data_IF_618466824965
#
_entry.id   IF_618466824965
#
_cell.length_a   1.000
_cell.length_b   1.000
_cell.length_c   1.000
_cell.angle_alpha   90.00
_cell.angle_beta   90.00
_cell.angle_gamma   90.00
#
_symmetry.space_group_name_H-M   'P 1'
#
loop_
_entity.id
_entity.type
_entity.pdbx_description
1 polymer ?
#
# COMPACT_ATOMS: atom_id res chain seq x y z
N UNK A 1 -44.15 18.58 40.57
CA UNK A 1 -43.58 17.08 40.61
C UNK A 1 -44.06 16.51 39.53
N UNK A 2 -45.16 16.27 38.47
CA UNK A 2 -45.40 15.74 37.77
C UNK A 2 -44.79 16.72 36.41
N UNK A 3 -45.22 17.70 36.12
CA UNK A 3 -44.80 18.60 35.41
C UNK A 3 -43.39 18.77 34.83
N UNK A 4 -42.40 18.42 35.80
CA UNK A 4 -41.01 18.71 35.91
C UNK A 4 -40.42 17.44 35.30
N UNK A 5 -40.97 16.13 35.66
CA UNK A 5 -40.30 15.15 35.19
C UNK A 5 -40.69 14.76 33.76
N UNK A 6 -42.19 15.31 33.14
CA UNK A 6 -41.80 15.55 31.63
C UNK A 6 -41.24 16.37 30.34
N UNK A 7 -41.19 17.40 31.46
CA UNK A 7 -39.72 18.26 30.80
C UNK A 7 -38.01 17.77 30.81
N UNK A 8 -37.75 16.95 31.52
CA UNK A 8 -36.92 16.48 31.73
C UNK A 8 -36.71 15.18 30.81
N UNK A 9 -38.23 14.27 30.29
CA UNK A 9 -38.33 13.48 29.53
C UNK A 9 -38.49 13.78 28.53
N UNK A 10 -38.57 15.22 28.03
CA UNK A 10 -38.82 15.88 27.06
C UNK A 10 -36.87 16.37 26.14
N UNK A 11 -35.95 16.73 27.04
CA UNK A 11 -35.56 16.87 27.04
C UNK A 11 -34.25 15.64 26.48
N UNK A 12 -34.33 14.98 27.49
CA UNK A 12 -33.80 13.61 27.13
C UNK A 12 -34.29 12.81 25.95
N UNK A 13 -34.94 12.95 25.48
CA UNK A 13 -35.77 12.13 24.42
C UNK A 13 -35.18 13.02 23.07
N UNK A 14 -34.84 14.52 23.60
CA UNK A 14 -34.36 15.27 22.37
C UNK A 14 -32.93 15.28 21.87
N UNK A 15 -32.14 15.03 22.92
CA UNK A 15 -30.87 14.35 22.76
C UNK A 15 -30.52 13.52 22.32
N UNK A 16 -31.27 12.06 22.20
CA UNK A 16 -31.17 10.61 22.02
C UNK A 16 -31.44 10.80 20.59
N UNK A 17 -32.12 12.14 19.57
CA UNK A 17 -32.68 12.03 18.41
C UNK A 17 -31.74 13.16 17.49
N UNK A 18 -30.59 13.14 18.19
CA UNK A 18 -29.40 14.09 17.59
C UNK A 18 -28.18 13.31 17.84
N UNK A 19 -27.38 12.02 17.33
CA UNK A 19 -27.00 10.98 17.57
C UNK A 19 -26.81 10.98 15.70
N UNK A 20 -26.12 12.07 15.29
CA UNK A 20 -26.13 12.21 13.52
C UNK A 20 -24.88 10.79 13.24
N UNK A 21 -25.53 9.87 12.23
CA UNK A 21 -24.55 8.61 12.12
C UNK A 21 -23.35 9.13 10.94
N UNK A 22 -22.50 9.21 11.35
CA UNK A 22 -21.30 9.48 10.85
C UNK A 22 -21.11 8.86 9.97
N UNK A 23 -21.58 9.02 8.51
CA UNK A 23 -21.40 8.66 7.36
C UNK A 23 -20.08 8.12 6.83
N UNK A 24 -19.30 6.72 7.10
CA UNK A 24 -18.09 7.15 6.67
C UNK A 24 -17.94 7.69 4.94
N UNK A 25 -16.80 8.37 4.84
CA UNK A 25 -16.48 9.29 3.70
C UNK A 25 -16.34 8.30 2.20
N UNK A 26 -17.40 8.29 1.46
CA UNK A 26 -17.40 7.63 0.05
C UNK A 26 -16.32 7.83 -0.30
N UNK A 27 -15.26 7.53 -0.47
CA UNK A 27 -13.97 7.41 -0.75
C UNK A 27 -14.36 7.14 -2.20
N UNK A 28 -15.03 8.43 -3.08
CA UNK A 28 -15.12 8.50 -4.29
C UNK A 28 -13.68 7.41 -5.45
N UNK A 29 -13.78 7.41 -6.62
CA UNK A 29 -13.32 6.91 -7.21
C UNK A 29 -11.90 7.05 -7.49
N UNK A 30 -10.82 6.16 -6.99
CA UNK A 30 -10.16 6.43 -6.83
C UNK A 30 -9.22 7.46 -8.25
N UNK A 31 -8.43 8.98 -8.17
CA UNK A 31 -8.60 9.78 -9.13
C UNK A 31 -7.27 9.31 -9.55
N UNK A 32 -6.54 8.41 -9.05
CA UNK A 32 -5.41 7.77 -9.73
C UNK A 32 -5.28 6.32 -10.19
N UNK A 33 -6.73 5.91 -10.42
CA UNK A 33 -6.92 4.89 -10.81
C UNK A 33 -6.27 3.78 -12.39
N UNK A 34 -6.49 5.29 -12.91
CA UNK A 34 -5.79 5.47 -14.47
C UNK A 34 -4.16 5.53 -14.85
N UNK A 35 -3.68 6.07 -13.47
CA UNK A 35 -2.27 6.34 -13.52
C UNK A 35 -1.38 5.18 -13.48
N UNK A 36 0.14 4.75 -14.03
CA UNK A 36 0.97 3.77 -13.65
C UNK A 36 1.89 4.31 -13.30
N UNK A 37 2.19 3.76 -12.16
CA UNK A 37 4.02 4.23 -11.48
C UNK A 37 4.98 3.76 -12.48
N UNK A 38 5.96 4.39 -13.14
CA UNK A 38 7.29 4.49 -13.75
C UNK A 38 8.27 4.32 -12.93
N UNK A 39 9.21 4.07 -12.80
CA UNK A 39 10.62 4.53 -12.54
C UNK A 39 11.07 5.44 -13.29
N UNK A 40 11.54 6.36 -12.96
CA UNK A 40 12.09 7.86 -13.34
C UNK A 40 13.30 7.74 -13.25
N UNK A 41 14.39 6.37 -12.72
CA UNK A 41 15.31 5.88 -12.45
C UNK A 41 16.14 7.11 -10.86
N UNK A 42 16.99 6.51 -10.36
CA UNK A 42 17.50 7.23 -9.53
C UNK A 42 18.63 8.21 -10.34
N UNK A 43 18.85 9.77 -9.61
CA UNK A 43 19.51 10.81 -10.44
C UNK A 43 21.48 9.56 -10.58
N UNK A 44 21.82 9.03 -9.25
CA UNK A 44 22.81 8.35 -9.40
C UNK A 44 22.40 6.57 -9.12
N UNK A 45 22.90 5.86 -10.26
CA UNK A 45 22.12 4.62 -9.86
C UNK A 45 23.25 3.52 -9.01
N UNK A 46 23.52 3.78 -7.75
CA UNK A 46 23.54 3.28 -6.36
C UNK A 46 22.49 2.42 -5.59
N UNK A 47 22.29 1.07 -5.63
CA UNK A 47 21.81 0.45 -4.56
C UNK A 47 22.70 -0.80 -3.93
N UNK A 48 22.62 -1.34 -3.29
CA UNK A 48 23.03 -2.53 -3.15
C UNK A 48 22.72 -3.53 -2.78
N UNK A 49 23.50 -4.50 -3.66
CA UNK A 49 23.34 -5.79 -3.57
C UNK A 49 23.65 -6.42 -2.58
N UNK A 50 23.17 -7.59 -2.05
CA UNK A 50 23.02 -8.07 -1.16
C UNK A 50 23.25 -9.52 -1.40
N UNK A 51 23.19 -10.21 -2.21
CA UNK A 51 23.02 -11.16 -3.23
C UNK A 51 22.10 -11.53 -4.66
N UNK A 52 23.43 -12.80 -4.69
CA UNK A 52 23.01 -13.06 -6.24
C UNK A 52 23.02 -14.29 -6.60
N UNK A 53 22.10 -14.93 -7.48
CA UNK A 53 22.04 -16.05 -7.66
C UNK A 53 21.62 -16.56 -8.94
N UNK A 54 21.73 -17.98 -9.53
CA UNK A 54 21.75 -18.18 -10.96
C UNK A 54 20.94 -19.26 -11.09
N UNK A 55 20.13 -19.51 -11.89
CA UNK A 55 19.55 -21.15 -12.40
C UNK A 55 20.15 -21.56 -13.00
N UNK A 56 20.80 -22.87 -12.13
CA UNK A 56 21.70 -23.41 -12.80
C UNK A 56 21.27 -24.55 -13.82
N UNK A 57 20.11 -24.68 -14.60
CA UNK A 57 19.51 -25.24 -15.48
C UNK A 57 19.50 -23.72 -16.65
N UNK A 58 19.51 -22.95 -16.78
CA UNK A 58 19.37 -22.21 -17.36
C UNK A 58 20.20 -20.78 -16.86
N UNK A 59 21.44 -20.50 -17.35
CA UNK A 59 22.15 -19.24 -17.26
C UNK A 59 21.79 -17.65 -17.50
N UNK A 60 21.00 -18.24 -18.25
CA UNK A 60 20.05 -16.57 -18.18
C UNK A 60 19.35 -16.14 -17.59
N UNK A 61 18.79 -17.19 -16.52
CA UNK A 61 17.99 -16.42 -15.46
C UNK A 61 18.64 -16.33 -14.05
N UNK A 62 18.78 -15.09 -13.67
CA UNK A 62 19.72 -14.35 -12.50
C UNK A 62 18.84 -13.78 -11.85
N UNK A 63 18.97 -13.85 -10.08
CA UNK A 63 17.95 -12.81 -9.42
C UNK A 63 19.00 -12.28 -8.58
N UNK A 64 18.55 -11.14 -7.88
CA UNK A 64 19.66 -10.27 -7.51
C UNK A 64 18.09 -9.95 -5.99
N UNK A 65 19.29 -9.93 -4.90
CA UNK A 65 18.33 -9.05 -3.84
C UNK A 65 18.97 -8.00 -3.21
N UNK A 66 18.27 -6.77 -3.29
CA UNK A 66 18.76 -5.63 -2.18
C UNK A 66 18.93 -6.00 -0.89
N UNK A 67 19.92 -4.89 -0.41
CA UNK A 67 19.81 -5.04 1.12
C UNK A 67 19.23 -4.22 2.05
N UNK A 68 18.39 -3.42 1.33
CA UNK A 68 17.11 -2.70 1.95
C UNK A 68 15.68 -3.47 1.10
N UNK A 69 15.88 -4.60 0.70
CA UNK A 69 14.80 -4.92 -0.07
C UNK A 69 14.49 -4.86 -1.22
N UNK A 70 13.71 -5.67 -2.11
CA UNK A 70 13.82 -5.90 -3.00
C UNK A 70 14.31 -7.16 -3.62
N UNK A 71 13.88 -7.92 -4.17
CA UNK A 71 14.06 -8.72 -5.56
C UNK A 71 14.12 -8.87 -7.30
N UNK A 72 14.66 -8.58 -7.62
CA UNK A 72 15.34 -8.67 -9.10
C UNK A 72 15.04 -10.13 -9.95
N UNK A 73 14.29 -10.10 -11.21
CA UNK A 73 14.76 -10.96 -11.93
C UNK A 73 15.11 -10.62 -13.17
N UNK A 74 16.24 -11.33 -14.04
CA UNK A 74 16.62 -11.54 -15.31
C UNK A 74 16.38 -12.45 -15.94
N UNK A 75 16.36 -12.62 -17.38
CA UNK A 75 16.12 -13.80 -17.85
C UNK A 75 17.00 -13.33 -19.42
N UNK A 76 17.63 -12.70 -19.23
CA UNK A 76 18.42 -12.17 -20.47
C UNK A 76 19.59 -12.00 -20.26
N UNK A 77 20.41 -12.92 -18.75
CA UNK A 77 21.92 -12.39 -18.54
C UNK A 77 22.49 -11.35 -18.09
N UNK A 78 21.19 -10.96 -17.15
CA UNK A 78 21.42 -9.49 -16.49
C UNK A 78 21.05 -8.36 -17.24
N UNK A 79 20.50 -8.14 -18.38
CA UNK A 79 20.66 -6.91 -19.74
C UNK A 79 19.62 -5.85 -18.84
N UNK A 80 18.58 -6.63 -18.95
CA UNK A 80 17.10 -6.31 -18.35
C UNK A 80 16.80 -6.79 -17.15
N UNK A 81 15.72 -6.18 -16.58
CA UNK A 81 15.39 -6.85 -14.63
C UNK A 81 14.11 -6.14 -14.50
N UNK A 82 13.71 -7.44 -13.86
CA UNK A 82 11.98 -7.18 -13.48
C UNK A 82 11.72 -7.21 -11.97
N UNK A 83 11.06 -6.51 -11.26
CA UNK A 83 11.20 -6.70 -10.20
C UNK A 83 10.26 -7.88 -9.51
N UNK A 84 10.27 -8.17 -8.56
CA UNK A 84 9.71 -9.98 -8.19
C UNK A 84 8.75 -9.88 -7.05
N UNK A 85 8.64 -8.39 -6.29
CA UNK A 85 8.38 -8.48 -5.01
C UNK A 85 7.51 -6.86 -4.92
N UNK A 86 7.05 -6.34 -5.93
CA UNK A 86 6.01 -4.98 -5.99
C UNK A 86 4.62 -5.02 -5.80
N UNK A 87 4.14 -6.45 -6.16
CA UNK A 87 3.14 -6.40 -5.40
C UNK A 87 2.91 -7.26 -3.67
N UNK A 88 3.93 -7.02 -3.18
CA UNK A 88 3.73 -7.62 -1.85
C UNK A 88 3.80 -5.97 -0.80
N UNK A 89 3.34 -6.18 0.77
CA UNK A 89 2.99 -5.11 1.53
C UNK A 89 4.00 -4.94 1.96
N UNK A 90 5.14 -5.57 2.41
CA UNK A 90 6.52 -4.89 2.52
C UNK A 90 7.74 -5.80 1.88
N UNK A 91 8.81 -5.26 1.84
CA UNK A 91 9.40 -5.56 0.72
C UNK A 91 11.17 -5.60 1.66
N UNK A 92 11.21 -5.73 2.93
CA UNK A 92 12.45 -5.45 3.49
C UNK A 92 12.35 -4.92 5.48
N UNK A 93 13.06 -5.12 5.52
CA UNK A 93 12.76 -4.92 7.91
C UNK A 93 12.81 -3.47 8.05
#
# INVERSE_FOLDING_TARGET
>A
MRSSLAILLLFLLSGLASSSTASAQDDGADPFAALRARAIGPAGMSGRVADVDVVLADRNVVYVGGSTGGLFKSADGGMTWDPVLDGQAALGV
#
